data_IF_561191210290
#
_entry.id   IF_561191210290
#
_cell.length_a   1.000
_cell.length_b   1.000
_cell.length_c   1.000
_cell.angle_alpha   90.00
_cell.angle_beta   90.00
_cell.angle_gamma   90.00
#
_symmetry.space_group_name_H-M   'P 1'
#
loop_
_entity.id
_entity.type
_entity.pdbx_description
1 polymer ?
#
# COMPACT_ATOMS: atom_id res chain seq x y z
N UNK A 1 55.39 -31.54 -24.68
CA UNK A 1 55.72 -31.92 -23.39
C UNK A 1 54.01 -31.90 -22.49
N UNK A 2 53.86 -32.97 -22.74
CA UNK A 2 52.34 -33.35 -22.01
C UNK A 2 52.68 -32.95 -20.70
N UNK A 3 51.93 -32.56 -19.51
CA UNK A 3 51.72 -32.88 -18.42
C UNK A 3 50.02 -33.21 -17.92
N UNK A 4 50.13 -34.53 -17.74
CA UNK A 4 48.23 -34.75 -17.21
C UNK A 4 48.49 -35.24 -15.97
N UNK A 5 47.46 -34.37 -14.91
CA UNK A 5 47.14 -34.50 -13.68
C UNK A 5 45.88 -35.79 -13.60
N UNK A 6 46.46 -36.51 -12.57
CA UNK A 6 45.36 -37.39 -12.11
C UNK A 6 44.00 -37.72 -11.56
N UNK A 7 42.88 -38.30 -12.46
CA UNK A 7 41.33 -38.31 -11.82
C UNK A 7 41.65 -38.78 -10.11
N UNK A 8 40.92 -37.78 -9.11
CA UNK A 8 40.75 -38.70 -7.70
C UNK A 8 39.40 -38.88 -7.74
N UNK A 9 38.98 -40.33 -7.15
CA UNK A 9 38.06 -41.28 -7.21
C UNK A 9 36.95 -40.59 -5.81
N UNK A 10 36.11 -40.99 -5.51
CA UNK A 10 34.75 -40.49 -5.19
C UNK A 10 34.92 -41.64 -4.37
N UNK A 11 34.32 -41.99 -2.76
CA UNK A 11 33.94 -43.05 -1.92
C UNK A 11 32.78 -43.59 -1.77
N UNK A 12 32.88 -44.74 -2.03
CA UNK A 12 31.27 -45.11 -1.71
C UNK A 12 30.78 -45.24 -0.27
N UNK A 13 29.31 -45.47 -0.47
CA UNK A 13 28.66 -45.44 1.28
C UNK A 13 28.49 -46.33 1.74
N UNK A 14 28.95 -45.75 3.31
CA UNK A 14 28.64 -46.86 4.15
C UNK A 14 27.32 -47.54 5.00
N UNK A 15 27.19 -48.84 4.47
CA UNK A 15 25.94 -49.56 5.33
C UNK A 15 25.86 -49.25 6.28
N UNK A 16 24.69 -48.84 7.14
CA UNK A 16 24.19 -48.85 8.71
C UNK A 16 23.84 -50.23 9.10
N UNK A 17 24.17 -51.02 10.25
CA UNK A 17 24.35 -51.95 10.84
C UNK A 17 22.53 -51.18 11.81
N UNK A 18 21.73 -51.87 11.59
CA UNK A 18 20.59 -52.21 13.10
C UNK A 18 20.99 -52.56 14.28
N UNK A 19 21.03 -51.76 14.92
CA UNK A 19 21.21 -52.67 16.45
C UNK A 19 19.56 -52.08 17.32
N UNK A 20 19.27 -53.48 18.37
CA UNK A 20 17.97 -53.34 18.75
C UNK A 20 18.12 -52.82 19.92
N UNK A 21 16.61 -52.13 20.63
CA UNK A 21 16.18 -51.45 21.32
C UNK A 21 16.14 -52.57 22.85
N UNK A 22 16.78 -51.69 23.96
CA UNK A 22 16.54 -51.85 25.51
C UNK A 22 15.66 -51.03 25.87
N UNK A 23 14.41 -51.54 26.26
CA UNK A 23 13.70 -50.67 27.22
C UNK A 23 13.92 -50.11 28.52
N UNK A 24 13.81 -48.80 28.84
CA UNK A 24 14.17 -48.47 30.73
C UNK A 24 12.83 -47.53 30.87
N UNK A 25 12.58 -47.62 31.93
CA UNK A 25 11.34 -47.30 32.20
C UNK A 25 10.70 -45.72 32.25
N UNK A 26 9.21 -45.48 31.74
CA UNK A 26 9.06 -44.06 31.03
C UNK A 26 8.48 -43.06 32.51
N UNK A 27 9.69 -42.35 33.00
CA UNK A 27 9.22 -40.97 33.71
C UNK A 27 7.78 -40.10 32.79
N UNK A 28 6.97 -40.14 33.37
CA UNK A 28 5.81 -39.46 32.68
C UNK A 28 5.94 -38.19 33.36
N UNK A 29 6.73 -37.06 32.59
CA UNK A 29 6.97 -35.53 32.58
C UNK A 29 5.32 -35.19 32.10
N UNK A 30 4.55 -34.67 32.96
CA UNK A 30 3.13 -34.00 32.45
C UNK A 30 3.41 -32.56 31.90
N UNK A 31 3.79 -32.54 30.21
CA UNK A 31 3.07 -31.48 30.11
C UNK A 31 2.26 -30.44 30.30
N UNK A 32 2.16 -29.36 30.62
CA UNK A 32 1.15 -28.60 30.70
C UNK A 32 1.03 -28.31 29.34
N UNK A 33 -0.22 -28.82 28.41
CA UNK A 33 -0.37 -27.76 27.50
C UNK A 33 -1.10 -26.73 27.55
N UNK A 34 -0.38 -25.83 28.21
CA UNK A 34 -1.12 -24.38 27.48
C UNK A 34 -1.74 -23.98 26.10
N UNK A 35 -3.25 -24.30 26.35
CA UNK A 35 -3.96 -24.27 25.58
C UNK A 35 -3.84 -22.38 24.44
N UNK A 36 -3.07 -22.14 23.53
CA UNK A 36 -3.08 -21.25 22.80
C UNK A 36 -4.63 -20.88 22.46
N UNK A 37 -5.37 -19.66 22.46
CA UNK A 37 -6.46 -19.92 21.90
C UNK A 37 -6.47 -19.94 20.75
N UNK A 38 -7.22 -20.72 20.47
CA UNK A 38 -7.78 -21.72 18.76
C UNK A 38 -7.87 -20.27 17.96
N UNK A 39 -7.21 -20.25 17.13
CA UNK A 39 -7.33 -19.09 16.22
C UNK A 39 -8.86 -19.50 14.75
N UNK A 40 -9.87 -19.34 15.47
CA UNK A 40 -11.15 -19.67 14.98
C UNK A 40 -11.06 -19.85 12.91
N UNK A 41 -10.52 -21.04 12.33
CA UNK A 41 -10.34 -20.81 11.30
C UNK A 41 -11.84 -20.04 10.16
N UNK A 42 -11.35 -18.99 9.49
CA UNK A 42 -12.24 -18.31 8.76
C UNK A 42 -13.47 -19.14 8.42
N UNK A 43 -14.54 -18.92 8.48
CA UNK A 43 -15.86 -19.70 7.83
C UNK A 43 -15.71 -19.23 6.22
N UNK A 44 -16.16 -20.70 5.20
CA UNK A 44 -15.99 -20.25 3.80
C UNK A 44 -16.40 -18.78 3.34
N UNK A 45 -17.06 -18.20 4.06
CA UNK A 45 -18.19 -16.97 3.61
C UNK A 45 -17.36 -15.44 3.71
N UNK A 46 -16.21 -15.80 4.89
CA UNK A 46 -15.36 -14.61 5.18
C UNK A 46 -13.88 -14.69 4.77
N UNK A 47 -13.69 -13.39 4.34
CA UNK A 47 -12.52 -12.90 3.25
C UNK A 47 -11.66 -12.14 4.02
N UNK A 48 -10.38 -12.31 4.10
CA UNK A 48 -9.28 -11.54 4.54
C UNK A 48 -9.16 -10.28 2.86
N UNK A 49 -9.08 -9.20 3.16
CA UNK A 49 -8.97 -7.57 2.39
C UNK A 49 -8.21 -6.61 3.16
N UNK A 50 -8.08 -6.21 2.34
CA UNK A 50 -7.23 -4.89 2.69
C UNK A 50 -8.27 -3.70 2.90
N UNK A 51 -8.32 -3.26 3.96
CA UNK A 51 -9.26 -1.94 4.28
C UNK A 51 -8.64 -0.50 3.81
N UNK A 52 -6.88 -0.61 4.10
CA UNK A 52 -6.23 0.44 4.51
C UNK A 52 -4.84 -0.21 3.74
N UNK A 53 -4.43 0.81 2.71
CA UNK A 53 -2.96 0.38 2.42
C UNK A 53 -2.15 1.42 1.79
N UNK A 54 -1.06 1.72 1.96
CA UNK A 54 0.18 2.91 1.17
C UNK A 54 1.32 1.84 0.63
N UNK A 55 2.04 2.52 -0.40
CA UNK A 55 2.86 2.15 -1.00
C UNK A 55 4.16 2.74 -0.33
N UNK A 56 5.14 1.65 0.55
CA UNK A 56 6.23 2.02 1.26
C UNK A 56 7.20 2.79 -0.12
N UNK A 57 8.16 3.58 0.37
CA UNK A 57 9.18 4.42 -0.11
C UNK A 57 10.09 4.60 0.69
N UNK A 58 11.12 5.21 0.00
CA UNK A 58 12.74 5.34 0.78
C UNK A 58 12.54 6.56 1.36
N UNK A 59 13.36 7.11 2.26
CA UNK A 59 13.42 8.14 3.01
C UNK A 59 13.87 9.69 1.84
N UNK A 60 13.36 10.70 2.48
CA UNK A 60 13.95 11.97 1.79
C UNK A 60 15.23 11.91 1.87
N UNK A 61 16.23 12.75 0.99
CA UNK A 61 17.70 13.04 1.34
C UNK A 61 18.49 12.65 2.58
N UNK A 62 19.31 12.73 3.11
CA UNK A 62 19.76 12.15 4.44
C UNK A 62 19.59 13.17 5.51
N UNK A 63 19.82 14.51 5.17
CA UNK A 63 19.42 15.88 5.93
C UNK A 63 18.02 15.70 6.40
N UNK A 64 17.02 15.87 5.87
CA UNK A 64 15.70 15.22 6.05
C UNK A 64 15.26 13.85 6.65
N UNK A 65 15.69 12.57 6.90
CA UNK A 65 15.34 11.95 7.46
C UNK A 65 15.29 11.89 9.07
N UNK A 66 14.13 11.31 8.87
CA UNK A 66 13.71 11.68 10.89
C UNK A 66 14.53 10.20 11.70
N UNK A 67 14.75 10.74 12.45
CA UNK A 67 14.99 9.47 13.26
C UNK A 67 14.13 9.55 14.52
N UNK A 68 13.92 8.38 15.33
CA UNK A 68 12.99 8.02 16.68
C UNK A 68 14.44 7.14 17.48
N UNK A 69 13.68 7.33 18.61
CA UNK A 69 14.74 6.94 19.78
C UNK A 69 13.70 6.41 21.16
N UNK A 70 13.68 5.25 21.35
CA UNK A 70 12.82 5.06 22.65
C UNK A 70 11.91 5.44 22.77
N UNK A 71 10.73 5.88 21.41
CA UNK A 71 9.20 6.41 21.28
C UNK A 71 8.29 5.55 20.56
N UNK A 72 7.45 6.02 20.91
CA UNK A 72 5.86 5.05 20.34
C UNK A 72 5.48 6.14 19.22
N UNK A 73 5.43 5.46 17.76
CA UNK A 73 4.49 6.12 16.90
C UNK A 73 3.18 5.67 17.12
N UNK A 74 2.05 6.67 16.76
CA UNK A 74 0.80 6.82 16.66
C UNK A 74 0.14 7.25 15.18
N UNK A 75 0.53 6.26 14.45
CA UNK A 75 -0.22 5.98 12.90
C UNK A 75 -1.59 5.96 12.94
N UNK A 76 -2.19 7.05 11.79
CA UNK A 76 -3.99 7.36 12.00
C UNK A 76 -4.22 6.82 10.73
N UNK A 77 -4.86 5.93 10.51
CA UNK A 77 -5.10 5.25 8.88
C UNK A 77 -6.81 5.73 8.85
N UNK A 78 -7.69 5.67 7.60
CA UNK A 78 -8.76 5.56 7.37
C UNK A 78 -9.66 4.70 6.91
N UNK A 79 -9.85 3.07 7.49
CA UNK A 79 -10.56 2.23 7.13
C UNK A 79 -11.76 2.63 5.68
N UNK A 80 -11.48 1.79 4.33
CA UNK A 80 -12.46 1.60 3.38
C UNK A 80 -13.34 1.01 3.78
N UNK A 81 -13.10 -0.41 4.49
CA UNK A 81 -14.20 -1.23 4.96
C UNK A 81 -14.14 -1.81 5.80
N UNK A 82 -15.48 -2.32 6.55
CA UNK A 82 -15.30 -3.03 8.18
C UNK A 82 -14.87 -4.54 7.86
N UNK A 83 -14.53 -4.76 8.81
CA UNK A 83 -14.36 -6.32 9.33
C UNK A 83 -14.97 -6.36 11.06
N UNK A 84 -14.71 -7.56 11.30
CA UNK A 84 -14.69 -8.36 12.89
C UNK A 84 -13.08 -8.18 13.17
N UNK A 85 -12.16 -8.73 12.80
CA UNK A 85 -10.59 -9.04 13.15
C UNK A 85 -10.10 -7.93 12.11
N UNK A 86 -8.57 -7.89 12.75
CA UNK A 86 -7.88 -7.13 11.99
C UNK A 86 -6.26 -7.39 12.28
N UNK A 87 -5.86 -7.16 11.13
CA UNK A 87 -4.11 -7.67 10.96
C UNK A 87 -3.27 -6.29 10.63
N UNK A 88 -2.23 -6.00 10.53
CA UNK A 88 -1.62 -4.91 10.15
C UNK A 88 0.06 -5.79 9.79
N UNK A 89 0.25 -5.14 8.56
CA UNK A 89 1.56 -4.95 8.08
C UNK A 89 2.45 -3.82 8.25
N UNK A 90 3.58 -4.45 8.72
CA UNK A 90 4.92 -3.31 8.80
C UNK A 90 5.71 -3.63 7.53
N UNK A 91 6.79 -3.04 7.53
CA UNK A 91 7.59 -2.49 6.24
C UNK A 91 8.74 -2.19 7.16
N UNK A 92 10.00 -2.92 6.63
CA UNK A 92 11.56 -2.41 6.86
C UNK A 92 11.81 -2.44 4.84
N UNK A 93 11.42 -2.74 4.15
CA UNK A 93 11.60 -3.13 2.41
C UNK A 93 13.09 -2.12 2.28
N UNK A 94 12.65 -0.78 2.28
CA UNK A 94 13.94 -0.31 2.60
C UNK A 94 15.29 0.04 3.26
N UNK A 95 14.50 -0.60 4.36
CA UNK A 95 15.54 -0.76 5.23
C UNK A 95 16.70 -1.30 5.07
N UNK A 96 18.11 -1.00 5.16
CA UNK A 96 19.35 -1.72 5.33
C UNK A 96 20.04 -2.73 6.47
N UNK A 97 19.13 -2.61 7.44
CA UNK A 97 19.20 -2.68 9.06
C UNK A 97 18.23 -3.18 9.74
N UNK A 98 18.44 -4.41 10.62
CA UNK A 98 16.91 -5.40 11.78
C UNK A 98 16.25 -4.16 12.10
N UNK A 99 14.78 -4.11 11.69
CA UNK A 99 13.58 -2.94 12.67
C UNK A 99 13.36 -3.53 13.92
N UNK A 100 13.78 -3.49 15.11
CA UNK A 100 13.00 -3.79 16.41
C UNK A 100 11.89 -3.23 16.26
N UNK A 101 10.79 -3.65 16.52
CA UNK A 101 9.31 -3.54 17.05
C UNK A 101 9.19 -4.27 19.11
N UNK A 102 9.11 -3.26 19.74
CA UNK A 102 8.86 -3.76 21.02
C UNK A 102 7.59 -4.02 21.37
N UNK A 103 6.66 -3.16 21.07
CA UNK A 103 5.54 -3.35 21.09
C UNK A 103 4.43 -2.83 20.05
N UNK A 104 3.48 -3.28 19.94
CA UNK A 104 2.41 -3.03 19.00
C UNK A 104 1.25 -2.80 19.50
N UNK A 105 0.19 -1.78 18.78
CA UNK A 105 -1.18 -1.78 19.50
C UNK A 105 -2.25 -1.37 18.77
N UNK A 106 -3.56 -1.27 18.13
CA UNK A 106 -4.36 -1.13 17.32
C UNK A 106 -5.71 -0.56 18.51
N UNK A 107 -6.40 0.41 17.56
CA UNK A 107 -7.91 0.44 18.17
C UNK A 107 -8.21 2.03 17.13
N UNK A 108 -9.91 1.59 17.70
CA UNK A 108 -10.46 3.01 16.70
C UNK A 108 -9.94 4.39 17.57
N UNK A 109 -10.02 5.19 16.51
CA UNK A 109 -9.71 6.58 16.78
C UNK A 109 -10.59 7.24 17.12
N UNK A 110 -10.41 8.15 18.68
CA UNK A 110 -11.77 9.24 19.01
C UNK A 110 -11.76 10.44 18.60
N UNK A 111 -10.46 11.06 18.70
CA UNK A 111 -9.75 12.45 18.34
C UNK A 111 -8.49 12.53 18.57
N UNK A 112 -7.64 13.47 17.59
CA UNK A 112 -6.23 13.39 17.40
C UNK A 112 -5.43 12.30 17.81
N UNK A 113 -4.89 11.93 18.83
CA UNK A 113 -3.90 11.00 19.10
C UNK A 113 -4.63 10.03 20.03
N UNK A 114 -5.92 9.97 20.16
CA UNK A 114 -6.43 9.48 21.38
C UNK A 114 -7.70 8.31 20.78
N UNK A 115 -7.75 6.84 21.67
CA UNK A 115 -8.38 6.15 21.34
C UNK A 115 -9.85 5.84 22.29
N UNK A 116 -10.96 5.09 21.31
CA UNK A 116 -12.11 4.57 21.98
C UNK A 116 -11.91 3.91 23.13
N UNK A 117 -12.34 4.55 24.23
CA UNK A 117 -11.91 3.78 25.49
C UNK A 117 -12.76 2.18 25.27
N UNK A 118 -11.48 1.16 25.72
CA UNK A 118 -11.98 -0.05 25.11
C UNK A 118 -11.82 -0.84 24.10
N UNK A 119 -11.73 -0.11 23.06
CA UNK A 119 -10.97 -0.43 21.83
C UNK A 119 -9.98 -1.07 21.20
N UNK A 120 -8.84 -0.99 22.56
CA UNK A 120 -7.39 -1.10 21.99
C UNK A 120 -7.04 -2.78 22.19
N UNK A 121 -6.77 -2.84 21.18
CA UNK A 121 -5.87 -4.54 21.37
C UNK A 121 -4.16 -4.66 20.66
N UNK A 122 -3.25 -5.08 21.93
CA UNK A 122 -2.22 -5.55 21.51
C UNK A 122 -1.86 -6.18 20.69
N UNK A 123 -1.28 -5.85 19.38
CA UNK A 123 -0.80 -7.30 18.11
C UNK A 123 0.62 -7.86 18.56
N UNK A 124 0.02 -8.37 18.35
CA UNK A 124 1.22 -9.88 18.40
C UNK A 124 2.15 -9.95 17.11
N UNK A 125 2.74 -11.03 16.90
CA UNK A 125 3.64 -11.89 16.11
C UNK A 125 3.79 -12.79 16.29
N UNK A 126 3.17 -14.48 15.76
CA UNK A 126 3.42 -15.40 16.23
C UNK A 126 3.23 -15.77 17.57
N UNK A 127 2.51 -15.08 18.37
CA UNK A 127 2.21 -14.98 20.19
C UNK A 127 2.81 -14.19 20.56
N UNK A 128 4.20 -13.39 19.80
CA UNK A 128 5.10 -12.57 20.80
C UNK A 128 4.49 -11.17 20.66
N UNK A 129 4.87 -10.16 22.11
CA UNK A 129 4.25 -9.01 21.69
C UNK A 129 5.47 -7.85 20.76
N UNK A 130 6.53 -8.40 20.30
CA UNK A 130 7.72 -7.49 19.77
C UNK A 130 8.18 -8.57 18.80
N UNK A 131 8.89 -7.90 17.40
CA UNK A 131 9.32 -8.61 16.80
C UNK A 131 10.68 -8.09 16.13
N UNK A 132 11.62 -8.37 15.25
CA UNK A 132 12.60 -8.05 14.02
C UNK A 132 12.19 -8.09 12.95
N UNK A 133 12.11 -6.99 12.29
CA UNK A 133 12.03 -7.26 11.01
C UNK A 133 13.54 -7.20 10.20
N UNK A 134 13.48 -8.17 9.55
CA UNK A 134 14.86 -8.22 8.54
C UNK A 134 15.16 -6.96 7.82
N UNK A 135 16.04 -6.44 7.46
CA UNK A 135 15.97 -5.11 6.51
C UNK A 135 15.78 -6.23 5.05
N UNK A 136 14.63 -5.35 4.26
CA UNK A 136 14.42 -5.83 3.16
C UNK A 136 12.95 -6.44 3.22
N UNK A 137 12.71 -6.83 4.28
CA UNK A 137 11.13 -7.37 4.74
C UNK A 137 10.28 -6.77 5.06
N UNK A 138 9.28 -7.10 4.78
CA UNK A 138 7.68 -6.91 5.69
C UNK A 138 7.57 -8.04 6.91
N UNK A 139 6.75 -7.61 7.77
CA UNK A 139 5.98 -8.31 8.76
C UNK A 139 3.94 -7.97 8.75
N UNK A 140 3.86 -9.36 9.10
CA UNK A 140 2.79 -9.24 9.42
C UNK A 140 1.96 -9.57 10.77
N UNK A 141 1.54 -8.65 11.37
CA UNK A 141 0.59 -9.44 12.93
C UNK A 141 -0.38 -10.26 12.65
N UNK A 142 -0.36 -11.24 14.14
CA UNK A 142 -1.41 -12.23 14.21
C UNK A 142 -2.19 -11.11 14.12
N UNK A 143 -3.96 -11.92 13.95
CA UNK A 143 -4.53 -11.30 14.08
C UNK A 143 -5.57 -10.41 15.27
N UNK A 144 -6.37 -9.74 15.73
CA UNK A 144 -6.84 -9.73 16.81
C UNK A 144 -8.73 -9.68 16.77
N UNK A 145 -9.70 -9.73 17.35
CA UNK A 145 -10.70 -9.26 17.71
C UNK A 145 -10.87 -7.70 17.63
N UNK A 146 -11.42 -6.81 16.44
CA UNK A 146 -11.75 -5.89 16.85
C UNK A 146 -12.53 -5.53 15.37
N UNK A 147 -14.16 -5.06 16.04
CA UNK A 147 -15.05 -4.38 14.95
C UNK A 147 -14.83 -3.24 14.95
N UNK A 148 -14.33 -3.10 13.16
CA UNK A 148 -14.17 -1.98 12.15
C UNK A 148 -15.34 -1.73 11.60
N UNK A 149 -15.86 -0.33 11.80
CA UNK A 149 -16.53 0.61 10.52
C UNK A 149 -15.95 1.07 9.23
N UNK A 150 -16.75 0.61 8.14
CA UNK A 150 -16.00 1.20 7.55
C UNK A 150 -16.27 2.68 7.23
N UNK A 151 -15.26 3.68 6.76
CA UNK A 151 -15.23 5.04 6.61
C UNK A 151 -14.89 5.13 8.19
N UNK A 152 -13.99 4.47 8.91
CA UNK A 152 -13.92 4.76 9.97
C UNK A 152 -12.14 4.89 10.37
N UNK A 153 -11.46 5.97 11.45
CA UNK A 153 -9.99 6.04 11.60
C UNK A 153 -10.03 4.97 12.34
N UNK A 154 -8.94 4.65 12.02
CA UNK A 154 -7.64 3.38 13.29
C UNK A 154 -6.52 3.93 13.78
N UNK A 155 -5.89 3.99 14.66
CA UNK A 155 -4.59 4.25 15.10
C UNK A 155 -3.85 3.04 15.29
N UNK A 156 -2.98 2.71 14.68
CA UNK A 156 -1.85 2.03 14.63
C UNK A 156 -0.50 2.07 16.02
N UNK A 157 -0.64 2.04 16.94
CA UNK A 157 0.76 2.53 17.85
C UNK A 157 1.74 1.22 17.58
N UNK A 158 3.14 1.88 17.19
CA UNK A 158 4.21 0.96 17.36
C UNK A 158 5.38 1.56 18.04
N UNK A 159 5.74 0.98 19.03
CA UNK A 159 7.12 1.41 20.08
C UNK A 159 8.40 0.90 19.49
N UNK A 160 9.14 1.61 19.11
CA UNK A 160 10.28 1.70 18.98
C UNK A 160 11.52 1.67 19.90
N UNK A 161 11.89 1.00 20.34
CA UNK A 161 12.97 0.49 21.76
C UNK A 161 14.26 1.46 21.07
N UNK A 162 14.50 0.85 19.75
CA UNK A 162 16.36 1.09 19.46
C UNK A 162 15.81 2.62 18.94
N UNK A 163 17.29 3.33 18.89
CA UNK A 163 17.09 4.46 18.18
C UNK A 163 17.73 4.11 16.39
N UNK A 164 16.31 4.36 15.40
CA UNK A 164 16.28 4.07 14.35
C UNK A 164 15.82 4.93 13.64
N UNK A 165 16.51 5.11 12.35
CA UNK A 165 16.02 5.92 11.29
C UNK A 165 14.62 5.79 10.26
N UNK A 166 13.79 6.47 9.44
CA UNK A 166 12.86 6.34 9.75
C UNK A 166 13.05 5.68 7.74
N UNK A 167 13.93 4.17 7.25
CA UNK A 167 14.29 4.25 6.52
C UNK A 167 13.24 4.02 5.38
N UNK A 168 12.06 3.40 5.37
CA UNK A 168 10.92 3.17 5.02
C UNK A 168 9.80 3.33 5.65
N UNK A 169 9.26 4.24 4.80
CA UNK A 169 7.85 5.32 5.01
C UNK A 169 7.07 5.72 3.69
N UNK A 170 5.84 5.93 4.40
CA UNK A 170 5.33 6.83 2.92
C UNK A 170 5.48 8.19 3.34
N UNK A 171 5.70 8.92 2.32
CA UNK A 171 6.22 10.54 3.16
C UNK A 171 4.77 11.52 2.81
N UNK A 172 3.86 11.33 1.59
CA UNK A 172 2.71 11.75 1.80
C UNK A 172 1.70 11.92 2.33
N UNK A 173 1.23 11.69 3.78
CA UNK A 173 0.08 11.00 3.89
C UNK A 173 -1.00 12.01 4.16
N UNK A 174 -0.78 13.07 3.94
CA UNK A 174 -2.14 13.98 4.32
C UNK A 174 -2.94 13.54 5.46
N UNK A 175 -2.70 13.18 6.30
CA UNK A 175 -3.30 12.47 7.31
C UNK A 175 -1.82 12.95 8.79
N UNK A 176 -2.40 13.45 9.40
CA UNK A 176 -1.37 14.22 10.70
C UNK A 176 -1.37 12.37 11.77
N UNK A 177 -0.21 12.20 12.07
CA UNK A 177 0.41 10.99 12.90
C UNK A 177 1.24 11.45 14.16
N UNK A 178 1.68 10.79 14.99
CA UNK A 178 1.79 11.48 16.31
C UNK A 178 3.01 10.26 17.15
N UNK A 179 4.17 11.45 17.50
CA UNK A 179 5.49 10.57 17.94
C UNK A 179 5.39 10.85 19.10
N UNK A 180 5.03 10.20 20.48
CA UNK A 180 5.41 10.17 22.00
C UNK A 180 6.24 10.70 22.46
N UNK A 181 6.57 11.43 23.57
CA UNK A 181 7.54 11.07 24.64
C UNK A 181 8.20 10.14 24.67
N UNK A 182 9.37 9.96 25.23
CA UNK A 182 10.06 8.91 25.47
C UNK A 182 9.64 7.78 26.58
N UNK A 183 9.18 6.36 25.63
CA UNK A 183 8.58 5.42 25.84
C UNK A 183 8.20 4.50 25.73
N UNK A 184 7.34 3.32 26.04
CA UNK A 184 6.65 2.57 25.51
C UNK A 184 5.19 3.47 25.78
N UNK A 185 4.33 3.47 24.87
CA UNK A 185 2.64 4.02 24.73
C UNK A 185 1.81 3.55 23.75
N UNK A 186 2.36 2.20 23.84
CA UNK A 186 1.83 1.60 22.73
C UNK A 186 0.01 1.32 22.73
N UNK A 187 0.06 0.80 23.75
CA UNK A 187 -1.34 0.49 24.85
C UNK A 187 -2.10 2.10 25.31
N UNK A 188 -1.47 3.09 25.16
CA UNK A 188 -1.73 4.09 26.07
C UNK A 188 -2.79 4.90 25.38
N UNK A 189 -4.43 4.95 25.99
CA UNK A 189 -5.45 5.35 25.43
C UNK A 189 -5.27 6.65 24.76
N UNK A 190 -4.15 7.67 25.59
CA UNK A 190 -4.42 8.90 25.25
C UNK A 190 -3.10 9.30 25.15
N UNK A 191 -1.89 9.22 23.95
CA UNK A 191 -0.30 9.35 23.72
C UNK A 191 -0.20 10.50 24.10
N UNK A 192 0.91 10.57 25.12
CA UNK A 192 1.52 11.83 25.57
C UNK A 192 2.55 12.12 24.30
N UNK A 193 1.74 13.30 23.45
CA UNK A 193 2.35 13.23 22.27
C UNK A 193 3.92 14.53 22.08
N UNK A 194 4.70 14.64 21.80
CA UNK A 194 5.71 15.35 21.67
C UNK A 194 6.08 16.02 20.42
N UNK A 195 5.79 15.40 19.17
CA UNK A 195 5.56 16.16 18.13
C UNK A 195 4.36 15.22 17.02
N UNK A 196 4.21 15.99 15.96
CA UNK A 196 3.43 15.30 15.14
C UNK A 196 4.44 14.99 13.89
N UNK A 197 3.50 14.10 12.78
CA UNK A 197 4.36 13.65 11.46
C UNK A 197 3.30 13.93 10.47
N UNK A 198 3.06 13.88 9.10
CA UNK A 198 2.78 13.95 8.02
C UNK A 198 2.72 12.65 7.22
N UNK A 199 3.43 11.92 7.85
CA UNK A 199 3.90 10.70 7.03
C UNK A 199 3.56 8.92 7.56
N UNK A 200 4.08 8.04 7.40
CA UNK A 200 3.64 6.53 7.74
C UNK A 200 4.86 5.58 7.55
N UNK A 201 5.70 6.14 8.95
CA UNK A 201 7.17 5.28 8.74
C UNK A 201 6.52 3.41 9.37
N UNK A 202 7.39 2.90 8.52
CA UNK A 202 7.07 1.19 9.34
C UNK A 202 6.06 0.59 8.68
N UNK A 203 5.08 1.78 8.68
CA UNK A 203 3.60 1.33 8.23
C UNK A 203 3.12 0.73 6.82
N UNK A 204 2.65 -0.26 6.37
CA UNK A 204 2.42 -0.76 4.74
C UNK A 204 1.26 -0.99 4.76
N UNK A 205 -0.08 -2.09 5.26
CA UNK A 205 -1.44 -2.61 5.02
C UNK A 205 -2.21 -2.64 6.42
N UNK A 206 -3.32 -2.30 6.62
CA UNK A 206 -4.42 -2.73 7.18
C UNK A 206 -5.04 -3.51 6.57
N UNK A 207 -5.60 -5.17 6.90
CA UNK A 207 -6.08 -5.91 6.36
C UNK A 207 -7.22 -6.17 7.73
N UNK A 208 -8.60 -6.65 7.31
CA UNK A 208 -9.81 -6.70 7.70
C UNK A 208 -10.50 -8.41 7.59
N UNK A 209 -10.90 -9.19 8.32
CA UNK A 209 -11.53 -9.88 8.18
C UNK A 209 -13.07 -9.73 7.89
N UNK A 210 -13.69 -9.52 6.39
CA UNK A 210 -15.12 -8.85 6.33
C UNK A 210 -15.89 -9.75 6.11
N UNK A 211 -17.13 -9.54 6.34
CA UNK A 211 -18.33 -10.46 6.33
C UNK A 211 -18.45 -10.55 5.58
N UNK A 212 -18.40 -11.81 4.04
CA UNK A 212 -18.63 -12.30 2.25
C UNK A 212 -20.00 -12.04 2.95
N UNK A 213 -20.73 -11.20 1.92
CA UNK A 213 -21.82 -10.83 1.27
C UNK A 213 -22.69 -12.17 0.09
N UNK A 214 -23.29 -11.96 -1.54
CA UNK A 214 -23.06 -12.95 -1.96
C UNK A 214 -21.54 -13.22 -2.68
N UNK A 215 -20.73 -12.51 -2.22
CA UNK A 215 -19.43 -13.10 -2.88
C UNK A 215 -18.75 -12.83 -2.11
N UNK A 216 -17.17 -13.07 -1.78
CA UNK A 216 -16.19 -12.64 -0.65
C UNK A 216 -15.97 -11.37 -1.16
N UNK A 217 -15.11 -10.66 0.00
CA UNK A 217 -15.04 -9.35 -0.22
C UNK A 217 -13.59 -9.56 -0.77
N UNK A 218 -13.52 -7.83 -1.91
CA UNK A 218 -12.16 -7.67 -2.22
C UNK A 218 -11.36 -6.37 -2.60
N UNK A 219 -10.64 -6.11 -2.97
CA UNK A 219 -9.92 -5.11 -2.77
C UNK A 219 -9.25 -4.16 -4.32
N UNK A 220 -9.75 -2.98 -4.49
CA UNK A 220 -9.12 -2.11 -5.63
C UNK A 220 -8.11 -1.73 -4.91
N UNK A 221 -6.93 -1.79 -6.07
CA UNK A 221 -5.64 -1.06 -5.71
C UNK A 221 -5.46 -0.13 -6.59
N UNK A 222 -5.61 1.63 -5.91
CA UNK A 222 -5.07 2.45 -6.83
C UNK A 222 -3.98 2.79 -6.72
N UNK A 223 -3.21 2.21 -8.14
CA UNK A 223 -1.69 2.63 -8.29
C UNK A 223 -1.69 3.79 -9.14
N UNK A 224 -0.39 4.29 -8.90
CA UNK A 224 -0.24 5.72 -9.60
C UNK A 224 1.54 6.66 -8.72
N UNK A 225 0.72 7.50 -9.36
CA UNK A 225 1.64 9.31 -8.30
C UNK A 225 0.85 9.96 -7.94
N UNK A 226 1.58 11.02 -7.68
CA UNK A 226 0.77 11.95 -6.93
C UNK A 226 -0.47 12.47 -6.57
N UNK A 227 -1.01 12.57 -7.92
CA UNK A 227 -2.63 12.58 -8.57
C UNK A 227 -3.63 11.52 -7.70
N UNK A 228 -2.92 10.01 -7.34
CA UNK A 228 -3.24 8.83 -6.61
C UNK A 228 -3.17 8.77 -5.43
N UNK A 229 -1.49 9.61 -4.69
CA UNK A 229 -1.40 9.50 -3.41
C UNK A 229 -2.34 10.78 -2.74
N UNK A 230 -2.58 11.75 -4.01
CA UNK A 230 -3.82 12.75 -3.17
C UNK A 230 -2.76 14.12 -3.04
N UNK A 231 -2.31 14.31 -3.66
CA UNK A 231 -1.43 15.73 -3.71
C UNK A 231 -2.06 16.81 -3.55
N UNK A 232 -2.11 18.18 -2.65
CA UNK A 232 -3.04 18.90 -2.93
C UNK A 232 -4.20 18.81 -1.88
N UNK A 233 -4.79 17.75 -1.97
CA UNK A 233 -6.05 17.61 -1.16
C UNK A 233 -5.48 17.81 0.40
N UNK A 234 -6.91 17.82 0.85
CA UNK A 234 -7.04 18.49 2.27
C UNK A 234 -6.64 17.52 3.29
N UNK A 235 -5.68 17.93 4.19
CA UNK A 235 -5.01 17.49 5.36
C UNK A 235 -6.14 16.75 6.28
N UNK A 236 -5.82 15.68 6.58
CA UNK A 236 -6.75 14.88 8.05
C UNK A 236 -8.72 14.85 7.59
N UNK A 237 -8.58 15.02 5.85
CA UNK A 237 -9.87 14.92 5.47
C UNK A 237 -10.22 13.43 4.75
N UNK A 238 -9.28 12.78 4.12
CA UNK A 238 -9.48 11.67 3.42
C UNK A 238 -10.19 11.93 1.99
N UNK A 239 -9.55 12.98 1.39
CA UNK A 239 -10.36 13.74 0.35
C UNK A 239 -9.90 13.46 -1.11
N UNK A 240 -8.90 12.14 -0.87
CA UNK A 240 -8.14 12.22 -2.35
C UNK A 240 -8.99 11.31 -3.19
N UNK A 241 -9.20 10.63 -4.64
CA UNK A 241 -9.90 9.91 -5.11
C UNK A 241 -10.56 8.82 -5.03
N UNK A 242 -8.68 7.54 -4.42
CA UNK A 242 -9.69 7.20 -3.45
C UNK A 242 -10.05 6.77 -2.42
N UNK A 243 -10.27 7.55 -1.75
CA UNK A 243 -10.88 7.65 -0.56
C UNK A 243 -12.55 7.95 -0.95
N UNK A 244 -12.89 9.13 -2.15
CA UNK A 244 -14.06 8.92 -2.36
C UNK A 244 -14.78 8.09 -2.95
N UNK A 245 -13.97 7.06 -4.11
CA UNK A 245 -14.48 5.85 -4.50
C UNK A 245 -14.66 4.84 -3.42
N UNK A 246 -13.83 4.54 -2.41
CA UNK A 246 -14.00 4.14 -0.94
C UNK A 246 -15.79 4.56 -0.37
N UNK A 247 -15.97 5.80 -0.61
CA UNK A 247 -17.51 6.42 0.19
C UNK A 247 -18.43 5.85 -1.00
N UNK A 248 -18.12 6.24 -1.79
CA UNK A 248 -19.57 5.78 -3.15
C UNK A 248 -19.63 4.22 -3.00
N UNK A 249 -18.33 3.32 -2.99
CA UNK A 249 -18.59 1.75 -2.53
C UNK A 249 -19.56 1.51 -1.64
N UNK A 250 -19.45 2.32 -0.40
CA UNK A 250 -20.00 1.83 0.96
C UNK A 250 -21.86 2.38 0.84
N UNK A 251 -22.10 3.65 0.37
CA UNK A 251 -22.70 4.33 0.26
C UNK A 251 -23.97 3.77 -0.89
N UNK A 252 -23.72 3.31 -2.22
CA UNK A 252 -24.24 3.15 -3.38
C UNK A 252 -24.63 1.86 -3.59
N UNK A 253 -23.55 1.27 -2.77
CA UNK A 253 -23.59 -0.27 -2.85
C UNK A 253 -23.74 -1.21 -4.36
N UNK A 254 -23.05 -2.52 -4.06
CA UNK A 254 -23.54 -3.19 -5.68
C UNK A 254 -24.83 -4.21 -5.52
N UNK A 255 -25.61 -4.71 -5.74
CA UNK A 255 -26.32 -5.77 -5.55
C UNK A 255 -25.57 -7.03 -6.51
N UNK A 256 -25.33 -7.80 -5.81
CA UNK A 256 -24.59 -9.19 -6.24
C UNK A 256 -23.12 -9.12 -5.86
N UNK A 257 -22.30 -8.12 -5.46
CA UNK A 257 -20.96 -7.86 -4.90
C UNK A 257 -20.96 -8.26 -3.49
N UNK A 258 -19.65 -8.57 -3.14
CA UNK A 258 -19.20 -8.75 -2.06
C UNK A 258 -18.74 -7.09 -1.30
N UNK A 259 -18.16 -7.32 -0.23
CA UNK A 259 -17.65 -5.96 0.10
C UNK A 259 -16.82 -5.27 -0.57
N UNK A 260 -16.10 -4.70 -1.35
CA UNK A 260 -15.02 -3.97 -2.17
C UNK A 260 -14.47 -2.88 -1.08
N UNK A 261 -12.84 -3.40 -0.44
CA UNK A 261 -12.10 -2.35 0.22
C UNK A 261 -11.24 -1.47 -1.02
N UNK A 262 -10.95 -0.85 -1.00
CA UNK A 262 -9.76 0.44 -1.56
C UNK A 262 -9.04 0.64 -0.85
N UNK A 263 -7.73 0.57 -1.51
CA UNK A 263 -6.21 0.63 -1.02
C UNK A 263 -5.60 1.75 -1.74
N UNK A 264 -4.88 2.98 -1.58
CA UNK A 264 -4.32 3.81 -2.39
C UNK A 264 -2.30 3.46 -2.11
N UNK A 265 -1.70 3.09 -3.36
CA UNK A 265 -0.76 2.66 -3.84
C UNK A 265 -0.06 3.72 -4.66
N UNK A 266 -0.60 4.88 -4.51
CA UNK A 266 -0.21 6.08 -5.20
C UNK A 266 1.34 6.60 -4.34
N UNK A 267 1.98 6.92 -5.36
CA UNK A 267 3.49 8.02 -4.54
C UNK A 267 3.90 8.74 -5.24
N UNK A 268 4.20 9.88 -4.55
CA UNK A 268 3.75 11.48 -5.13
C UNK A 268 5.41 11.17 -5.80
N UNK A 269 5.06 11.69 -7.49
CA UNK A 269 6.74 11.80 -8.33
C UNK A 269 6.52 10.62 -8.70
N UNK A 270 6.59 9.41 -8.29
CA UNK A 270 6.39 8.22 -9.00
C UNK A 270 6.09 7.91 -10.53
N UNK A 271 7.05 7.33 -11.26
CA UNK A 271 6.90 7.21 -12.92
C UNK A 271 6.32 5.59 -13.14
N UNK A 272 6.39 4.90 -14.05
CA UNK A 272 6.00 3.99 -14.89
C UNK A 272 7.06 2.95 -14.85
N UNK A 273 8.80 3.59 -15.31
CA UNK A 273 9.39 2.83 -15.91
C UNK A 273 11.02 3.23 -15.30
N UNK A 274 10.68 4.20 -15.11
CA UNK A 274 11.81 4.35 -14.21
C UNK A 274 11.59 4.74 -12.76
N UNK A 275 13.26 4.76 -11.74
CA UNK A 275 13.25 5.60 -10.98
C UNK A 275 13.44 7.17 -11.13
N UNK A 276 12.47 7.85 -10.33
CA UNK A 276 13.14 9.17 -10.71
C UNK A 276 14.29 9.87 -9.39
N UNK A 277 15.08 10.05 -9.96
CA UNK A 277 16.58 10.64 -9.78
C UNK A 277 17.04 10.76 -8.45
N UNK A 278 17.47 9.56 -7.95
CA UNK A 278 18.10 10.27 -6.37
C UNK A 278 17.41 10.12 -5.44
N UNK A 279 15.94 10.04 -5.59
CA UNK A 279 14.89 10.42 -4.59
C UNK A 279 14.27 9.21 -4.35
N UNK A 280 14.79 8.22 -3.56
CA UNK A 280 14.49 6.88 -2.77
C UNK A 280 12.70 7.45 -2.26
N UNK A 281 12.19 8.89 -1.86
CA UNK A 281 11.05 9.56 -1.78
C UNK A 281 10.05 9.43 -2.80
N UNK A 282 10.02 9.11 -3.91
CA UNK A 282 9.39 9.04 -4.92
C UNK A 282 9.35 7.44 -5.34
N UNK A 283 9.62 6.47 -4.50
CA UNK A 283 10.23 4.89 -4.29
C UNK A 283 10.65 4.63 -5.93
N UNK A 284 10.42 3.39 -5.46
CA UNK A 284 11.02 2.30 -7.25
C UNK A 284 9.95 2.47 -8.26
N UNK A 285 10.26 2.49 -9.55
CA UNK A 285 8.96 2.53 -10.97
C UNK A 285 7.85 1.69 -10.29
N UNK A 286 7.00 2.03 -10.65
CA UNK A 286 5.95 0.75 -11.18
C UNK A 286 5.65 -0.39 -11.30
N UNK A 287 7.15 -1.20 -12.29
CA UNK A 287 6.96 -1.83 -12.65
C UNK A 287 7.88 -2.69 -11.66
N UNK A 288 8.68 -2.05 -10.76
CA UNK A 288 9.44 -2.63 -9.81
C UNK A 288 8.82 -2.80 -8.81
N UNK A 289 8.07 -1.87 -8.40
CA UNK A 289 7.09 -2.27 -6.59
C UNK A 289 5.47 -3.00 -7.03
N UNK A 290 5.54 -3.48 -8.12
CA UNK A 290 4.75 -3.97 -8.63
C UNK A 290 4.27 -4.84 -8.16
N UNK A 291 4.79 -5.98 -7.72
CA UNK A 291 4.62 -7.35 -6.81
C UNK A 291 4.47 -7.03 -5.38
N UNK A 292 5.03 -6.35 -5.00
CA UNK A 292 4.76 -5.85 -3.60
C UNK A 292 3.60 -4.80 -3.29
N UNK A 293 3.37 -3.90 -3.85
CA UNK A 293 2.39 -3.16 -4.12
C UNK A 293 0.56 -3.45 -4.48
N UNK A 294 1.01 -4.73 -5.70
CA UNK A 294 -0.40 -4.91 -6.06
C UNK A 294 -0.72 -6.27 -5.76
N UNK A 295 0.61 -7.22 -6.37
CA UNK A 295 0.28 -8.73 -5.89
C UNK A 295 0.09 -8.94 -4.50
N UNK A 296 0.89 -8.49 -3.81
CA UNK A 296 0.88 -9.08 -2.29
C UNK A 296 0.08 -8.27 -1.47
N UNK A 297 -1.16 -7.22 -2.56
CA UNK A 297 -2.23 -6.61 -1.09
C UNK A 297 -3.43 -7.84 -1.13
N UNK A 298 -3.66 -7.69 0.38
CA UNK A 298 -4.29 -8.56 0.43
C UNK A 298 -5.97 -8.48 -0.04
N UNK A 299 -6.49 -9.47 -0.78
CA UNK A 299 -7.49 -9.70 -1.47
C UNK A 299 -7.94 -9.15 -2.49
N UNK A 300 -6.52 -8.97 -3.35
CA UNK A 300 -6.38 -8.47 -4.31
C UNK A 300 -7.40 -8.70 -5.54
N UNK A 301 -8.25 -7.86 -6.00
CA UNK A 301 -9.33 -8.24 -7.23
C UNK A 301 -8.99 -7.08 -8.37
N UNK A 302 -8.81 -5.80 -8.02
CA UNK A 302 -8.94 -4.79 -9.60
C UNK A 302 -7.70 -3.96 -9.27
N UNK A 303 -7.08 -3.99 -10.32
CA UNK A 303 -5.59 -2.95 -10.29
C UNK A 303 -6.48 -1.78 -11.00
N UNK A 304 -6.44 -0.42 -10.52
CA UNK A 304 -6.61 0.54 -11.23
C UNK A 304 -5.42 1.52 -11.64
N UNK A 305 -4.66 1.98 -12.62
CA UNK A 305 -3.29 2.56 -13.09
C UNK A 305 -4.13 3.47 -13.33
N UNK A 306 -3.64 4.58 -12.71
CA UNK A 306 -3.21 6.32 -12.88
C UNK A 306 -1.76 6.50 -12.97
N UNK A 307 -0.87 6.29 -13.90
CA UNK A 307 0.27 6.63 -13.79
C UNK A 307 1.07 6.85 -15.23
N UNK A 308 2.49 7.09 -15.54
CA UNK A 308 2.58 8.21 -16.28
C UNK A 308 3.20 9.32 -16.95
N UNK A 309 2.24 10.09 -15.70
CA UNK A 309 2.72 11.79 -16.43
C UNK A 309 3.84 12.12 -15.73
N UNK A 310 4.96 11.57 -15.20
CA UNK A 310 6.12 12.00 -14.42
C UNK A 310 7.15 11.21 -15.22
N UNK A 311 7.22 10.21 -15.95
CA UNK A 311 7.98 9.78 -17.34
C UNK A 311 8.00 10.69 -18.20
N UNK A 312 6.76 11.28 -18.53
CA UNK A 312 6.65 12.40 -19.76
C UNK A 312 6.95 13.95 -18.89
N UNK A 313 7.18 14.38 -17.96
CA UNK A 313 7.24 15.25 -17.29
C UNK A 313 8.95 14.97 -17.47
N UNK A 314 9.69 14.21 -16.96
CA UNK A 314 10.59 14.56 -16.44
C UNK A 314 11.54 14.00 -17.70
N UNK A 315 11.42 13.17 -18.31
CA UNK A 315 11.87 13.15 -19.49
C UNK A 315 12.22 14.49 -20.16
N UNK A 316 13.70 14.14 -21.09
CA UNK A 316 14.14 15.32 -21.41
C UNK A 316 13.46 16.22 -22.81
N UNK A 317 13.53 17.34 -22.21
CA UNK A 317 12.21 18.43 -22.95
C UNK A 317 13.08 18.34 -24.47
N UNK A 318 13.63 18.01 -25.47
CA UNK A 318 13.89 17.93 -26.44
C UNK A 318 14.06 16.76 -27.00
N UNK A 319 13.93 15.58 -26.30
CA UNK A 319 13.61 14.85 -26.87
C UNK A 319 12.56 13.67 -26.15
N UNK A 320 11.23 14.01 -25.94
CA UNK A 320 10.60 13.18 -25.04
C UNK A 320 10.54 11.60 -24.91
N UNK A 321 9.87 11.13 -23.79
CA UNK A 321 10.19 9.89 -23.72
C UNK A 321 8.96 9.30 -24.77
N UNK A 322 8.94 8.52 -26.13
CA UNK A 322 8.40 8.24 -27.07
C UNK A 322 6.83 7.15 -26.18
N UNK A 323 5.78 7.35 -26.16
CA UNK A 323 4.50 6.89 -26.09
C UNK A 323 4.48 5.26 -26.35
N UNK A 324 5.11 5.11 -26.81
CA UNK A 324 5.35 3.52 -27.32
C UNK A 324 5.98 2.87 -25.81
N UNK A 325 7.03 3.49 -25.24
CA UNK A 325 7.46 2.66 -24.62
C UNK A 325 6.65 2.94 -23.07
N UNK A 326 5.93 3.83 -22.84
CA UNK A 326 4.81 3.82 -21.27
C UNK A 326 3.63 2.50 -21.63
N UNK A 327 3.22 2.68 -23.13
CA UNK A 327 2.49 1.78 -23.98
C UNK A 327 2.53 0.17 -23.20
N UNK A 328 4.09 0.03 -23.89
CA UNK A 328 5.07 -1.31 -23.21
C UNK A 328 5.03 -1.59 -22.07
N UNK A 329 5.28 -0.68 -20.73
CA UNK A 329 4.84 -0.54 -19.62
C UNK A 329 3.66 -1.43 -19.26
N UNK A 330 2.45 -0.19 -19.48
CA UNK A 330 1.60 -0.61 -19.40
C UNK A 330 0.91 -1.93 -19.62
N UNK A 331 1.31 -2.57 -20.69
CA UNK A 331 1.20 -4.21 -21.54
C UNK A 331 1.98 -5.19 -20.14
N UNK A 332 2.41 -4.71 -19.46
CA UNK A 332 3.47 -5.29 -18.05
C UNK A 332 2.57 -5.75 -17.43
N UNK A 333 2.03 -4.20 -16.93
CA UNK A 333 1.26 -4.20 -16.03
C UNK A 333 0.16 -5.11 -16.14
N UNK A 334 -0.61 -5.04 -17.26
CA UNK A 334 -1.87 -5.61 -17.46
C UNK A 334 -1.91 -7.03 -17.28
N UNK A 335 -0.53 -7.83 -18.06
CA UNK A 335 -0.57 -8.97 -18.45
C UNK A 335 0.47 -9.58 -16.77
N UNK A 336 0.94 -8.77 -16.21
CA UNK A 336 1.07 -9.46 -14.63
C UNK A 336 0.31 -9.14 -13.88
N UNK A 337 -1.05 -8.40 -13.92
CA UNK A 337 -2.29 -8.37 -13.16
C UNK A 337 -3.19 -9.45 -13.04
N UNK A 338 -3.03 -9.76 -15.16
CA UNK A 338 -4.02 -11.26 -15.23
C UNK A 338 -3.53 -12.08 -14.80
N UNK A 339 -2.27 -12.39 -14.60
CA UNK A 339 -1.75 -13.67 -14.80
C UNK A 339 -2.34 -14.02 -13.13
N UNK A 340 -2.65 -13.42 -11.86
CA UNK A 340 -2.96 -13.63 -11.08
C UNK A 340 -4.24 -13.16 -10.91
N UNK A 341 -4.84 -13.22 -12.07
CA UNK A 341 -6.68 -13.44 -11.65
C UNK A 341 -7.57 -11.37 -11.70
N UNK A 342 -6.37 -10.69 -11.36
CA UNK A 342 -6.73 -9.22 -10.94
C UNK A 342 -7.41 -8.52 -12.37
N UNK A 343 -8.63 -8.23 -12.79
CA UNK A 343 -9.00 -7.22 -13.56
C UNK A 343 -8.50 -6.08 -13.43
N UNK A 344 -7.75 -5.50 -15.02
CA UNK A 344 -7.09 -4.28 -14.80
C UNK A 344 -7.79 -2.83 -15.65
N UNK A 345 -7.79 -1.60 -15.05
CA UNK A 345 -8.82 -0.74 -15.15
C UNK A 345 -7.55 0.67 -15.37
N UNK A 346 -7.49 0.66 -16.95
CA UNK A 346 -6.57 2.05 -16.82
C UNK A 346 -7.72 3.28 -16.98
N UNK A 347 -6.86 4.49 -16.44
CA UNK A 347 -7.24 5.97 -16.56
C UNK A 347 -6.55 6.56 -17.55
N UNK A 348 -6.91 7.49 -17.82
CA UNK A 348 -6.21 8.71 -18.80
C UNK A 348 -5.56 9.53 -18.29
N UNK A 349 -4.53 9.58 -18.68
CA UNK A 349 -3.52 10.64 -18.13
C UNK A 349 -4.19 12.33 -17.93
N UNK A 350 -4.48 13.22 -16.42
CA UNK A 350 -4.64 14.01 -16.80
C UNK A 350 -4.07 15.13 -17.22
N UNK A 351 -4.74 16.10 -17.69
CA UNK A 351 -4.22 17.53 -18.47
C UNK A 351 -3.18 18.35 -17.20
N UNK A 352 -1.83 18.73 -17.95
CA UNK A 352 -0.99 19.67 -17.49
C UNK A 352 -0.41 20.72 -18.02
N UNK A 353 -1.43 21.74 -19.38
CA UNK A 353 -0.68 22.67 -19.59
C UNK A 353 -0.67 23.96 -18.30
N UNK A 354 0.22 24.72 -18.14
CA UNK A 354 0.39 25.66 -17.01
C UNK A 354 1.16 25.30 -16.02
N UNK A 355 1.71 24.06 -16.17
CA UNK A 355 2.10 23.65 -15.32
C UNK A 355 4.10 23.59 -15.70
N UNK A 356 5.18 23.96 -15.33
CA UNK A 356 6.72 24.22 -15.02
C UNK A 356 6.99 23.83 -16.50
N UNK A 357 6.81 22.17 -16.40
CA UNK A 357 7.53 21.28 -17.35
C UNK A 357 6.72 20.88 -18.57
N UNK A 358 5.72 21.80 -18.73
CA UNK A 358 4.81 21.58 -19.73
C UNK A 358 5.58 21.82 -21.12
N UNK A 359 5.65 21.08 -22.21
CA UNK A 359 5.92 21.79 -23.87
C UNK A 359 4.57 20.67 -24.68
N UNK A 360 4.61 21.42 -25.73
CA UNK A 360 3.38 21.28 -26.59
C UNK A 360 3.76 18.98 -27.40
N UNK A 361 5.69 19.04 -26.96
CA UNK A 361 5.47 17.71 -27.70
C UNK A 361 5.76 16.84 -26.25
N UNK A 362 5.44 17.12 -25.17
CA UNK A 362 5.17 16.37 -24.19
C UNK A 362 3.95 15.86 -23.95
N UNK A 363 2.88 16.96 -24.41
CA UNK A 363 1.82 17.37 -24.54
C UNK A 363 0.91 15.74 -25.50
N UNK A 364 1.75 15.85 -26.75
CA UNK A 364 1.73 15.48 -27.73
C UNK A 364 2.12 13.65 -27.80
N UNK A 365 3.08 13.18 -26.67
CA UNK A 365 3.18 11.66 -25.82
C UNK A 365 1.98 11.84 -25.13
N UNK A 366 1.23 12.63 -23.71
CA UNK A 366 0.37 12.75 -23.21
C UNK A 366 -0.73 12.26 -24.06
N UNK A 367 -1.42 12.79 -25.13
CA UNK A 367 -2.90 12.64 -26.20
C UNK A 367 -2.31 11.23 -26.56
N UNK A 368 -1.17 10.66 -27.61
CA UNK A 368 -1.00 9.74 -27.46
C UNK A 368 -0.95 8.48 -26.49
N UNK A 369 -0.35 8.57 -25.93
CA UNK A 369 -0.60 7.50 -24.35
C UNK A 369 -2.08 7.20 -24.07
N UNK A 370 -3.17 8.40 -24.31
CA UNK A 370 -4.23 8.59 -23.81
C UNK A 370 -5.22 8.11 -25.09
N UNK A 371 -4.75 8.35 -25.96
CA UNK A 371 -5.53 7.69 -26.91
C UNK A 371 -5.32 6.04 -27.24
N UNK A 372 -3.99 5.78 -26.92
CA UNK A 372 -4.48 4.14 -26.77
C UNK A 372 -4.92 3.55 -25.50
N UNK A 373 -5.14 4.22 -24.36
CA UNK A 373 -5.78 3.76 -23.10
C UNK A 373 -7.13 4.15 -23.74
N UNK A 374 -7.97 5.05 -24.33
CA UNK A 374 -9.15 4.78 -24.49
C UNK A 374 -9.30 4.14 -25.50
N UNK A 375 -8.50 3.61 -26.76
CA UNK A 375 -8.80 2.48 -28.00
C UNK A 375 -8.12 1.30 -27.96
N UNK A 376 -7.13 0.81 -27.74
CA UNK A 376 -6.05 0.16 -27.67
C UNK A 376 -6.39 -1.64 -26.70
N UNK A 377 -7.99 -1.42 -26.60
CA UNK A 377 -8.63 -2.70 -25.87
C UNK A 377 -7.61 -3.91 -25.11
N UNK A 378 -6.65 -3.41 -24.41
CA UNK A 378 -5.52 -4.38 -23.71
C UNK A 378 -6.46 -4.15 -22.02
N UNK A 379 -7.38 -2.85 -21.71
CA UNK A 379 -7.17 -2.69 -20.34
C UNK A 379 -8.97 -3.21 -20.16
N UNK A 380 -9.12 -4.38 -19.32
CA UNK A 380 -10.03 -4.75 -19.06
C UNK A 380 -11.55 -3.32 -18.81
N UNK A 381 -11.16 -2.18 -18.55
CA UNK A 381 -11.89 -1.42 -18.56
C UNK A 381 -11.54 -0.06 -18.13
N UNK A 382 -11.89 1.13 -18.86
CA UNK A 382 -10.81 2.39 -18.69
C UNK A 382 -11.88 3.51 -18.64
N UNK A 383 -11.27 3.90 -17.57
CA UNK A 383 -12.30 5.43 -17.08
C UNK A 383 -11.51 6.98 -17.54
N UNK A 384 -11.72 7.93 -18.19
CA UNK A 384 -11.34 8.94 -19.05
C UNK A 384 -11.56 10.00 -17.80
N UNK A 385 -10.07 9.95 -16.68
CA UNK A 385 -9.67 11.11 -16.21
C UNK A 385 -9.44 12.18 -16.97
N UNK A 386 -8.83 12.28 -18.39
CA UNK A 386 -8.56 13.65 -18.83
C UNK A 386 -10.07 14.11 -19.30
N UNK A 387 -11.13 13.87 -20.05
CA UNK A 387 -12.12 14.09 -20.46
C UNK A 387 -13.01 14.57 -19.04
N UNK A 388 -12.65 14.01 -17.75
CA UNK A 388 -13.57 14.33 -16.24
C UNK A 388 -12.90 15.74 -15.89
N UNK A 389 -11.83 15.82 -15.99
CA UNK A 389 -10.98 17.19 -15.32
C UNK A 389 -10.51 18.19 -16.06
N UNK A 390 -10.81 18.22 -17.59
CA UNK A 390 -9.91 19.06 -18.80
C UNK A 390 -11.18 20.14 -18.65
N UNK A 391 -10.67 21.48 -19.02
CA UNK A 391 -11.32 22.63 -19.59
C UNK A 391 -11.90 22.84 -20.73
N UNK A 392 -13.49 22.30 -21.02
CA UNK A 392 -14.05 21.98 -22.72
C UNK A 392 -13.22 23.34 -23.15
N UNK A 393 -12.64 24.38 -22.62
CA UNK A 393 -12.69 25.64 -23.44
C UNK A 393 -11.41 25.61 -24.08
N UNK A 394 -10.71 24.51 -23.34
CA UNK A 394 -8.97 24.36 -23.18
C UNK A 394 -8.51 22.98 -22.80
N UNK A 395 -8.85 22.15 -23.65
CA UNK A 395 -8.68 20.56 -23.32
C UNK A 395 -7.19 20.07 -22.65
N UNK A 396 -6.35 20.85 -22.69
CA UNK A 396 -4.58 20.83 -22.12
C UNK A 396 -4.89 21.45 -20.87
N UNK A 397 -5.48 22.17 -20.59
CA UNK A 397 -5.83 22.57 -18.98
C UNK A 397 -6.98 21.52 -18.44
N UNK A 398 -6.57 21.54 -16.74
CA UNK A 398 -7.48 20.98 -16.00
C UNK A 398 -8.46 22.51 -15.77
N UNK A 399 -9.56 22.20 -15.62
CA UNK A 399 -11.10 22.95 -15.33
C UNK A 399 -10.65 24.47 -13.79
N UNK A 400 -10.45 25.53 -14.36
CA UNK A 400 -10.09 26.06 -13.54
C UNK A 400 -10.71 25.76 -11.83
N UNK A 401 -11.81 25.23 -11.95
CA UNK A 401 -12.56 24.76 -10.38
C UNK A 401 -11.79 23.51 -9.87
N UNK A 402 -10.89 22.74 -10.59
CA UNK A 402 -10.65 21.67 -9.94
C UNK A 402 -8.91 21.72 -9.77
N UNK A 403 -8.14 22.51 -10.25
CA UNK A 403 -7.09 22.86 -10.81
C UNK A 403 -6.42 23.24 -9.23
N UNK A 404 -5.43 23.08 -8.43
CA UNK A 404 -4.89 23.36 -7.24
C UNK A 404 -3.87 24.88 -7.48
N UNK A 405 -3.82 25.36 -8.59
CA UNK A 405 -3.07 26.39 -8.97
C UNK A 405 -1.61 26.22 -9.23
N UNK A 406 -1.54 24.43 -8.85
CA UNK A 406 0.12 24.23 -9.56
C UNK A 406 -0.05 23.70 -11.66
N UNK A 407 -1.22 23.57 -11.93
CA UNK A 407 -1.97 22.70 -13.03
C UNK A 407 -1.47 21.86 -13.55
N UNK A 408 -1.43 20.34 -12.38
CA UNK A 408 -1.19 19.30 -12.64
C UNK A 408 -1.66 18.77 -11.69
N UNK A 409 -1.95 19.06 -10.13
CA UNK A 409 -2.82 18.40 -9.06
C UNK A 409 -4.48 18.80 -8.92
N UNK A 410 -5.47 17.86 -8.74
CA UNK A 410 -6.45 18.42 -8.31
C UNK A 410 -6.93 18.74 -7.09
N UNK A 411 -7.81 19.96 -7.21
CA UNK A 411 -8.47 20.27 -6.17
C UNK A 411 -8.85 19.02 -5.38
N UNK A 412 -9.82 19.28 -4.00
CA UNK A 412 -10.59 18.17 -3.55
C UNK A 412 -11.82 18.12 -4.37
N UNK A 413 -12.42 19.18 -4.79
CA UNK A 413 -13.61 18.92 -5.95
C UNK A 413 -13.22 18.06 -6.69
N UNK A 414 -11.68 18.14 -7.86
CA UNK A 414 -11.36 17.44 -8.76
C UNK A 414 -11.18 16.07 -8.68
N UNK A 415 -10.78 15.44 -7.45
CA UNK A 415 -10.77 14.27 -6.43
C UNK A 415 -12.42 14.06 -6.90
N UNK A 416 -12.72 14.49 -6.29
CA UNK A 416 -14.46 14.22 -6.22
C UNK A 416 -14.84 13.64 -7.23
N UNK A 417 -14.98 14.56 -8.58
CA UNK A 417 -15.13 14.43 -9.56
C UNK A 417 -14.53 13.12 -10.49
N UNK A 418 -13.32 12.64 -10.22
CA UNK A 418 -12.86 11.68 -10.53
C UNK A 418 -13.45 10.74 -9.90
N UNK A 419 -13.39 10.37 -8.48
CA UNK A 419 -14.34 9.60 -8.18
C UNK A 419 -15.50 9.25 -8.50
N UNK A 420 -16.94 9.81 -8.96
CA UNK A 420 -17.74 10.36 -9.06
C UNK A 420 -18.18 9.79 -10.57
N UNK A 421 -16.83 9.71 -11.65
CA UNK A 421 -16.83 9.02 -12.88
C UNK A 421 -16.20 7.62 -13.08
N UNK A 422 -15.98 7.52 -11.99
CA UNK A 422 -15.86 6.06 -12.00
C UNK A 422 -17.35 5.10 -12.36
N UNK A 423 -17.21 4.08 -12.68
CA UNK A 423 -18.68 3.35 -12.64
C UNK A 423 -18.83 2.17 -11.97
N UNK A 424 -19.36 1.75 -11.03
CA UNK A 424 -19.30 0.93 -9.86
C UNK A 424 -19.77 -0.47 -9.95
N UNK A 425 -19.90 -0.62 -11.12
CA UNK A 425 -20.32 -1.90 -12.00
C UNK A 425 -19.27 -2.42 -12.42
N UNK A 426 -17.87 -1.71 -12.18
CA UNK A 426 -16.74 -2.61 -12.82
C UNK A 426 -16.12 -3.39 -11.63
N UNK A 427 -16.77 -2.87 -10.62
CA UNK A 427 -16.34 -3.71 -9.48
C UNK A 427 -17.21 -5.00 -8.75
N UNK A 428 -18.37 -5.40 -9.77
CA UNK A 428 -18.79 -6.76 -9.42
C UNK A 428 -17.85 -7.96 -9.72
N UNK A 429 -18.65 -9.02 -9.28
CA UNK A 429 -17.97 -10.04 -8.99
C UNK A 429 -17.18 -10.84 -10.30
N UNK A 430 -15.75 -11.27 -9.75
CA UNK A 430 -15.17 -11.69 -11.24
C UNK A 430 -15.46 -13.55 -10.62
#
# INVERSE_FOLDING_TARGET
MSAQQPLVSAPEPARARRHFLQAGPALAAAALVTATPAVRAATPSDAWCATWGTAPAGPPASASTMSFANQTLRLIVHASIGGSQVRVRFSNEMGSTPLRIGAAHIGLRSSGASLVGGSGRDLTFGGRPGATIPAGAPLLSDPVELAVSALSDLAISVWLPDSVQATTLHDMAQQTSYVSSTGNYAATPALPTQRTISCWPFLAEVDVLAASGSAPARTVIALGDSITDGARSSGNANRRWPDWLARRLQQEGQPGCGPVGVVNRGICGNCLLTDYSNALIAGHDCLERFDRDVLATTGAGWLFALIGINDIVYSPSSSPIPAEELIAGYLQLIARAQLRGLRAIGATLTPFEGQAYYTPAREAVRQRVNDWIRTGGAWNAVVDFDWVLRDPAQPTRLLPAYDSGDHLHPTDAGYQAMAQAVPLNLFTAI
#
